data_IF_854439559474
#
_entry.id   IF_854439559474
#
_cell.length_a   1.000
_cell.length_b   1.000
_cell.length_c   1.000
_cell.angle_alpha   90.00
_cell.angle_beta   90.00
_cell.angle_gamma   90.00
#
_symmetry.space_group_name_H-M   'P 1'
#
loop_
_entity.id
_entity.type
_entity.pdbx_description
1 polymer ?
#
# COMPACT_ATOMS: atom_id res chain seq x y z
N UNK A 1 -11.76 3.56 -8.91
CA UNK A 1 -11.14 2.65 -8.56
C UNK A 1 -10.28 3.19 -7.50
N UNK A 2 -10.35 2.49 -5.87
CA UNK A 2 -9.37 2.71 -5.50
C UNK A 2 -8.02 3.24 -5.31
N UNK A 3 -7.78 4.15 -4.53
CA UNK A 3 -6.67 4.52 -5.00
C UNK A 3 -5.10 3.27 -4.73
N UNK A 4 -5.46 2.57 -3.35
CA UNK A 4 -4.63 1.55 -3.09
C UNK A 4 -4.70 0.70 -4.23
N UNK A 5 -6.07 0.26 -4.98
CA UNK A 5 -5.96 -0.81 -6.32
C UNK A 5 -5.28 0.29 -7.54
N UNK A 6 -5.32 1.37 -8.10
CA UNK A 6 -4.72 1.92 -8.84
C UNK A 6 -2.70 1.79 -8.46
N UNK A 7 -2.56 1.92 -7.56
CA UNK A 7 -1.00 2.13 -6.34
C UNK A 7 -0.77 0.22 -7.01
N UNK A 8 -1.48 -0.71 -6.44
CA UNK A 8 -1.18 -1.87 -6.85
C UNK A 8 -0.58 -2.34 -8.39
N UNK A 9 -1.54 -1.62 -9.51
CA UNK A 9 -1.66 -1.64 -10.45
C UNK A 9 -0.02 -0.80 -11.38
N UNK A 10 -0.03 0.23 -10.90
CA UNK A 10 1.23 1.01 -11.21
C UNK A 10 2.63 0.79 -10.65
N UNK A 11 2.50 0.17 -9.41
CA UNK A 11 3.92 -0.40 -8.50
C UNK A 11 4.25 -2.15 -8.81
N UNK A 12 3.55 -2.53 -9.85
CA UNK A 12 3.45 -3.93 -10.30
C UNK A 12 3.54 -5.00 -8.95
N UNK A 13 2.72 -4.37 -8.01
CA UNK A 13 2.36 -5.24 -6.83
C UNK A 13 1.78 -6.01 -6.65
N UNK A 14 1.55 -6.96 -7.54
CA UNK A 14 0.88 -8.48 -7.76
C UNK A 14 1.28 -8.85 -9.28
N UNK A 15 1.76 -10.30 -9.20
CA UNK A 15 1.47 -10.98 -10.55
C UNK A 15 0.14 -12.26 -10.09
N UNK A 16 0.11 -13.35 -9.80
CA UNK A 16 -0.85 -14.34 -9.62
C UNK A 16 -2.49 -13.63 -9.27
N UNK A 17 -2.26 -12.61 -8.28
CA UNK A 17 -3.73 -11.82 -7.88
C UNK A 17 -3.90 -12.47 -6.25
N UNK A 18 -3.38 -13.65 -6.18
CA UNK A 18 -3.99 -14.25 -5.05
C UNK A 18 -3.82 -13.60 -3.94
N UNK A 19 -2.68 -13.45 -3.18
CA UNK A 19 -2.85 -12.43 -2.12
C UNK A 19 -3.49 -10.75 -2.21
N UNK A 20 -3.61 -10.25 -3.48
CA UNK A 20 -3.57 -9.12 -3.65
C UNK A 20 -4.99 -8.33 -2.96
N UNK A 21 -6.17 -9.53 -2.91
CA UNK A 21 -7.27 -8.46 -2.00
C UNK A 21 -7.36 -8.55 -0.37
N UNK A 22 -6.29 -9.48 0.18
CA UNK A 22 -5.31 -9.52 1.64
C UNK A 22 -4.73 -8.54 1.59
N UNK A 23 -3.95 -8.15 0.59
CA UNK A 23 -2.80 -7.47 0.61
C UNK A 23 -3.43 -5.66 0.65
N UNK A 24 -4.15 -5.55 -0.04
CA UNK A 24 -5.14 -4.33 -0.51
C UNK A 24 -5.87 -3.42 0.95
N UNK A 25 -6.43 -5.08 1.69
CA UNK A 25 -7.18 -4.81 2.65
C UNK A 25 -6.17 -4.34 3.61
N UNK A 26 -5.55 -5.23 4.31
CA UNK A 26 -4.43 -4.59 5.34
C UNK A 26 -3.58 -3.34 5.09
N UNK A 27 -3.33 -3.13 4.08
CA UNK A 27 -2.91 -1.73 3.17
C UNK A 27 -3.26 -0.49 3.29
N UNK A 28 -4.95 -0.28 3.55
CA UNK A 28 -5.94 0.40 3.49
C UNK A 28 -5.98 0.31 5.67
N UNK A 29 -6.00 -0.70 6.31
CA UNK A 29 -6.09 -0.90 7.65
C UNK A 29 -4.70 -0.21 8.25
N UNK A 30 -3.38 -0.71 7.52
CA UNK A 30 -2.88 0.09 8.07
C UNK A 30 -2.33 1.92 7.89
N UNK A 31 -2.68 2.57 6.74
CA UNK A 31 -3.17 3.82 6.86
C UNK A 31 -3.76 4.66 7.79
N UNK A 32 -5.25 3.54 7.86
CA UNK A 32 -6.13 4.18 8.98
C UNK A 32 -5.91 4.11 9.96
N UNK A 33 -5.13 3.57 10.69
CA UNK A 33 -4.79 3.26 12.37
C UNK A 33 -3.53 3.73 12.62
N UNK A 34 -2.98 4.90 11.31
CA UNK A 34 -1.32 5.73 11.12
C UNK A 34 -0.28 4.30 11.21
N UNK A 35 -0.08 3.90 10.78
CA UNK A 35 0.79 3.05 11.19
C UNK A 35 2.08 2.58 10.33
N UNK A 36 2.06 3.57 9.53
CA UNK A 36 2.45 4.05 8.25
C UNK A 36 3.76 4.76 8.37
N UNK A 37 4.67 5.33 9.35
CA UNK A 37 5.59 5.87 9.89
C UNK A 37 6.98 5.83 8.58
N UNK A 38 7.35 4.20 8.60
CA UNK A 38 8.41 4.06 7.80
C UNK A 38 8.17 2.99 7.29
N UNK A 39 9.09 2.57 6.27
CA UNK A 39 9.04 1.21 5.18
C UNK A 39 9.17 0.10 6.14
N UNK A 40 9.80 0.23 7.24
CA UNK A 40 10.47 -0.90 8.12
C UNK A 40 9.15 -1.39 8.99
N UNK A 41 8.59 0.48 9.26
CA UNK A 41 7.22 -0.59 9.71
C UNK A 41 6.15 -1.17 8.99
N UNK A 42 6.04 -0.22 7.57
CA UNK A 42 5.12 -0.63 6.46
C UNK A 42 5.51 -2.88 6.52
N UNK A 43 6.86 -3.09 6.52
CA UNK A 43 7.36 -4.69 6.04
C UNK A 43 6.59 -5.07 7.42
N UNK A 44 6.44 -5.08 8.75
CA UNK A 44 6.27 -5.49 9.63
C UNK A 44 4.56 -5.82 9.96
N UNK A 45 4.24 -4.56 9.69
CA UNK A 45 2.37 -4.45 9.54
C UNK A 45 2.34 -5.67 8.68
N UNK A 46 2.78 -4.98 7.28
CA UNK A 46 2.18 -6.09 6.01
C UNK A 46 2.69 -7.93 6.67
N UNK A 47 3.58 -8.09 7.14
CA UNK A 47 3.99 -9.43 7.65
C UNK A 47 3.11 -10.78 7.51
N UNK A 48 2.11 -10.16 7.67
CA UNK A 48 0.87 -10.88 7.88
C UNK A 48 0.58 -11.58 7.08
N UNK A 49 0.54 -11.21 5.62
CA UNK A 49 -0.07 -10.91 4.37
C UNK A 49 1.04 -11.43 3.79
N UNK A 50 1.34 -13.50 3.51
CA UNK A 50 1.60 -13.91 2.68
C UNK A 50 2.12 -13.76 0.58
N UNK A 51 2.90 -13.44 0.37
CA UNK A 51 3.07 -13.45 -1.18
C UNK A 51 4.10 -14.04 -1.71
N UNK A 52 3.49 -15.27 -2.10
CA UNK A 52 4.25 -16.55 -2.87
C UNK A 52 4.75 -15.94 -4.55
N UNK A 53 4.34 -14.73 -5.06
CA UNK A 53 4.61 -14.68 -5.59
C UNK A 53 6.29 -13.72 -5.62
N UNK A 54 6.29 -13.13 -4.12
CA UNK A 54 7.58 -12.53 -3.95
C UNK A 54 7.29 -10.71 -4.30
N UNK A 55 6.22 -10.04 -4.62
CA UNK A 55 6.46 -9.28 -4.91
C UNK A 55 6.04 -8.09 -3.88
N UNK A 56 6.78 -8.01 -2.88
CA UNK A 56 6.64 -7.48 -1.73
C UNK A 56 7.44 -6.06 -1.43
N UNK A 57 7.99 -6.00 -2.76
CA UNK A 57 8.65 -4.83 -2.98
C UNK A 57 8.14 -3.28 -3.52
N UNK A 58 7.08 -3.73 -4.68
CA UNK A 58 6.34 -3.14 -5.63
C UNK A 58 4.70 -3.51 -4.40
N UNK A 59 4.44 -4.26 -3.20
CA UNK A 59 3.27 -3.78 -2.41
C UNK A 59 3.82 -2.78 -1.44
N UNK A 60 5.50 -2.52 -1.06
CA UNK A 60 5.32 -1.71 -0.01
C UNK A 60 5.43 -0.22 -0.95
N UNK A 61 6.10 -0.29 -1.87
CA UNK A 61 6.19 1.06 -2.77
C UNK A 61 4.44 1.68 -3.31
N UNK A 62 3.41 0.44 -3.55
CA UNK A 62 2.19 0.90 -3.46
C UNK A 62 1.57 1.60 -2.61
N UNK A 63 2.26 1.63 -1.14
CA UNK A 63 1.88 1.78 -0.33
C UNK A 63 1.97 3.34 -0.36
N UNK A 64 3.58 3.34 0.20
CA UNK A 64 4.26 4.91 -0.03
C UNK A 64 3.91 5.81 -1.35
N UNK A 65 3.12 5.35 -2.30
CA UNK A 65 2.84 5.85 -3.25
C UNK A 65 1.56 6.97 -2.76
N UNK A 66 0.64 5.65 -2.07
CA UNK A 66 -0.60 6.76 -1.74
C UNK A 66 -0.54 7.10 -0.44
N UNK A 67 0.36 7.53 0.64
CA UNK A 67 0.70 8.24 1.55
C UNK A 67 1.16 9.43 0.55
N UNK A 68 2.41 9.46 -0.31
CA UNK A 68 2.44 10.64 -1.10
C UNK A 68 1.32 11.22 -1.34
N UNK A 69 -0.07 10.42 -2.07
CA UNK A 69 -0.55 10.98 -2.61
C UNK A 69 -2.05 11.80 -1.58
N UNK A 70 -1.87 10.86 -1.11
CA UNK A 70 -2.77 12.15 0.80
C UNK A 70 -2.39 13.04 1.03
N UNK A 71 -0.95 13.12 1.29
CA UNK A 71 -0.05 14.32 1.32
C UNK A 71 -0.26 15.66 0.55
N UNK A 72 -0.60 15.23 -0.81
CA UNK A 72 -0.07 16.38 -2.09
C UNK A 72 -2.02 16.71 -2.18
N UNK A 73 -3.09 16.08 -1.85
CA UNK A 73 -4.37 15.83 -2.08
C UNK A 73 -4.54 17.24 -0.52
N UNK A 74 -4.22 16.76 0.22
CA UNK A 74 -4.28 17.77 1.98
C UNK A 74 -3.86 18.97 1.80
N UNK A 75 -3.04 19.22 1.11
CA UNK A 75 -1.71 20.49 0.74
C UNK A 75 -2.93 21.27 -0.44
N UNK A 76 -3.53 20.45 -1.33
CA UNK A 76 -4.56 21.10 -2.22
C UNK A 76 -5.30 21.57 -1.77
N UNK A 77 -6.09 20.93 -1.17
CA UNK A 77 -7.43 21.07 -0.66
C UNK A 77 -7.75 22.50 0.84
N UNK A 78 -6.10 22.88 0.98
CA UNK A 78 -5.89 23.74 2.28
C UNK A 78 -5.23 25.13 1.02
N UNK A 79 -5.46 25.24 -0.27
CA UNK A 79 -4.75 26.14 -0.79
C UNK A 79 -6.49 27.00 -1.56
#
# INVERSE_FOLDING_TARGET
MHPMQQAFIDADAFQCGYCTPGQIMSAIALLEEDHAHSREEIREFMSGNLCRCGAYNGIVEAIEHVIAQQDQDSKGEAA
#
